data_IF_172497364982
#
_entry.id   IF_172497364982
#
_cell.length_a   1.000
_cell.length_b   1.000
_cell.length_c   1.000
_cell.angle_alpha   90.00
_cell.angle_beta   90.00
_cell.angle_gamma   90.00
#
_symmetry.space_group_name_H-M   'P 1'
#
loop_
_entity.id
_entity.type
_entity.pdbx_description
1 polymer ?
#
# COMPACT_ATOMS: atom_id res chain seq x y z
N UNK A 1 20.73 -9.67 34.58
CA UNK A 1 20.43 -10.81 34.96
C UNK A 1 20.46 -11.57 33.06
N UNK A 2 21.06 -12.51 33.00
CA UNK A 2 20.84 -13.11 31.24
C UNK A 2 19.70 -12.98 30.71
N UNK A 3 19.83 -12.67 29.70
CA UNK A 3 18.80 -12.85 29.14
C UNK A 3 18.06 -13.49 28.71
N UNK A 4 16.80 -14.40 28.94
CA UNK A 4 16.33 -15.73 28.42
C UNK A 4 16.04 -15.52 26.75
N UNK A 5 17.20 -16.27 26.17
CA UNK A 5 17.02 -16.76 24.58
C UNK A 5 15.68 -17.60 24.28
N UNK A 6 15.34 -18.36 25.20
CA UNK A 6 14.20 -19.24 24.85
C UNK A 6 12.82 -18.99 25.54
N UNK A 7 12.77 -17.73 26.06
CA UNK A 7 11.66 -16.62 26.19
C UNK A 7 10.18 -17.29 25.44
N UNK A 8 10.21 -17.40 23.85
CA UNK A 8 9.27 -18.01 23.39
C UNK A 8 8.58 -19.35 23.31
N UNK A 9 9.45 -20.25 24.54
CA UNK A 9 8.48 -21.42 24.18
C UNK A 9 7.71 -21.02 25.95
N UNK A 10 7.90 -20.22 26.55
CA UNK A 10 7.00 -19.61 27.61
C UNK A 10 6.10 -18.51 27.74
N UNK A 11 6.33 -17.97 26.36
CA UNK A 11 5.62 -16.56 25.88
C UNK A 11 5.12 -16.71 24.66
N UNK A 12 3.72 -17.13 24.37
CA UNK A 12 2.97 -17.56 23.11
C UNK A 12 2.86 -16.17 22.49
N UNK A 13 2.86 -16.16 21.18
CA UNK A 13 2.59 -15.18 20.25
C UNK A 13 0.95 -14.58 20.79
N UNK A 14 0.96 -13.41 20.90
CA UNK A 14 -0.26 -12.30 21.02
C UNK A 14 -0.41 -11.44 19.91
N UNK A 15 -1.46 -11.47 19.09
CA UNK A 15 -1.77 -10.33 18.38
C UNK A 15 -2.45 -9.19 18.91
N UNK A 16 -2.71 -8.31 18.60
CA UNK A 16 -3.47 -7.15 19.22
C UNK A 16 -5.06 -7.22 18.98
N UNK A 17 -5.45 -6.92 20.18
CA UNK A 17 -7.12 -7.07 19.93
C UNK A 17 -7.78 -5.86 19.42
N UNK A 18 -9.13 -7.12 18.85
CA UNK A 18 -9.69 -6.03 17.33
C UNK A 18 -10.52 -5.30 18.64
N UNK A 19 -10.85 -4.30 18.05
CA UNK A 19 -12.37 -3.20 18.18
C UNK A 19 -13.58 -3.89 17.96
N UNK A 20 -14.79 -3.97 19.28
CA UNK A 20 -15.78 -4.87 19.01
C UNK A 20 -16.38 -4.52 17.32
N UNK A 21 -17.36 -5.39 17.20
CA UNK A 21 -17.48 -5.70 15.76
C UNK A 21 -19.13 -4.86 15.29
N UNK A 22 -19.77 -3.94 16.55
CA UNK A 22 -20.76 -2.96 16.02
C UNK A 22 -20.14 -1.56 15.75
N UNK A 23 -18.28 -1.71 16.54
CA UNK A 23 -17.72 -0.65 15.82
C UNK A 23 -16.89 -0.43 14.13
N UNK A 24 -16.52 -1.66 14.32
CA UNK A 24 -16.16 -2.12 13.13
C UNK A 24 -17.03 -1.88 11.95
N UNK A 25 -17.91 -2.32 12.23
CA UNK A 25 -19.00 -2.16 11.01
C UNK A 25 -19.64 -0.49 10.38
N UNK A 26 -19.24 0.19 11.39
CA UNK A 26 -19.54 1.55 10.85
C UNK A 26 -18.26 2.55 10.75
N UNK A 27 -17.49 2.34 12.15
CA UNK A 27 -16.48 3.59 12.03
C UNK A 27 -15.51 3.37 11.17
N UNK A 28 -14.99 4.39 10.53
CA UNK A 28 -13.84 4.46 9.55
C UNK A 28 -12.32 4.61 10.06
N UNK A 29 -12.38 3.56 11.35
CA UNK A 29 -11.06 4.20 12.27
C UNK A 29 -10.59 2.59 12.40
N UNK A 30 -9.09 2.82 12.64
CA UNK A 30 -8.18 1.15 12.55
C UNK A 30 -9.08 0.27 13.52
N UNK A 31 -8.75 -1.08 13.00
CA UNK A 31 -9.80 -1.90 13.72
C UNK A 31 -8.69 -2.94 15.13
N UNK A 32 -7.63 -2.76 14.87
CA UNK A 32 -6.47 -3.57 16.09
C UNK A 32 -6.30 -2.43 17.12
N UNK A 33 -6.64 -2.61 18.12
CA UNK A 33 -5.62 -1.91 19.36
C UNK A 33 -4.06 -1.52 19.37
N UNK A 34 -3.60 -0.34 19.65
CA UNK A 34 -2.23 -0.32 19.93
C UNK A 34 -1.65 -1.53 20.66
N UNK A 35 -0.51 -2.28 20.86
CA UNK A 35 -0.10 -2.69 21.91
C UNK A 35 0.32 -1.66 23.22
N UNK A 36 0.14 -2.21 24.21
CA UNK A 36 0.49 -2.17 25.38
C UNK A 36 1.93 -2.08 25.91
N UNK A 37 2.81 -1.38 26.87
CA UNK A 37 3.94 -1.57 26.59
C UNK A 37 4.15 -3.02 27.28
N UNK A 38 3.63 -3.45 27.84
CA UNK A 38 4.14 -5.03 28.27
C UNK A 38 3.62 -5.78 27.45
N UNK A 39 2.73 -5.82 26.22
CA UNK A 39 2.53 -6.92 24.98
C UNK A 39 3.74 -6.25 23.93
N UNK A 40 3.83 -5.23 24.01
CA UNK A 40 5.39 -4.47 23.10
C UNK A 40 6.89 -5.53 23.51
N UNK A 41 7.17 -5.43 24.93
CA UNK A 41 8.62 -5.94 25.46
C UNK A 41 8.37 -7.23 25.56
N UNK A 42 7.08 -8.19 25.84
CA UNK A 42 6.84 -9.60 25.96
C UNK A 42 7.14 -9.99 24.72
N UNK A 43 6.22 -9.41 23.51
CA UNK A 43 6.59 -9.92 22.10
C UNK A 43 7.73 -9.76 21.66
N UNK A 44 8.58 -8.87 21.92
CA UNK A 44 9.82 -8.28 21.06
C UNK A 44 10.69 -9.40 21.97
N UNK A 45 10.68 -10.18 23.14
CA UNK A 45 11.43 -10.60 23.85
C UNK A 45 11.64 -12.20 23.42
N UNK A 46 10.53 -12.55 22.60
CA UNK A 46 10.66 -13.46 21.44
C UNK A 46 11.18 -13.71 20.73
N UNK A 47 12.44 -12.19 20.37
CA UNK A 47 13.16 -12.70 19.35
C UNK A 47 14.59 -13.46 19.47
N UNK A 48 14.81 -14.26 18.37
CA UNK A 48 16.03 -15.29 18.94
C UNK A 48 17.45 -14.32 19.10
N UNK A 49 17.58 -13.49 18.20
CA UNK A 49 18.50 -12.55 17.78
C UNK A 49 19.32 -13.69 16.79
N UNK A 50 18.67 -14.03 15.66
CA UNK A 50 19.30 -14.83 14.63
C UNK A 50 20.40 -14.45 14.28
N UNK A 51 21.85 -15.22 14.15
CA UNK A 51 22.80 -14.69 13.67
C UNK A 51 23.24 -14.49 12.01
N UNK A 52 21.45 -14.94 11.80
CA UNK A 52 21.42 -15.15 9.83
C UNK A 52 19.86 -14.74 10.14
N UNK A 53 19.79 -13.56 10.40
CA UNK A 53 18.22 -12.86 10.24
C UNK A 53 17.52 -13.26 9.13
N UNK A 54 16.82 -14.22 9.03
CA UNK A 54 15.87 -14.09 7.29
C UNK A 54 14.29 -13.16 7.61
N UNK A 55 13.98 -12.53 8.29
CA UNK A 55 13.20 -11.50 8.79
C UNK A 55 13.66 -10.24 7.90
N UNK A 56 14.75 -10.00 8.72
CA UNK A 56 15.87 -8.63 8.01
C UNK A 56 15.79 -9.14 5.59
N UNK A 57 16.16 -10.63 5.61
CA UNK A 57 16.63 -10.36 3.99
C UNK A 57 15.44 -10.50 3.21
N UNK A 58 14.10 -10.89 4.20
CA UNK A 58 12.86 -10.96 3.61
C UNK A 58 11.90 -9.77 3.35
N UNK A 59 12.37 -8.59 4.37
CA UNK A 59 12.19 -7.40 4.61
C UNK A 59 12.71 -6.97 3.41
N UNK A 60 11.75 -6.02 1.46
CA UNK A 60 12.64 -5.55 0.93
C UNK A 60 13.64 -3.97 1.23
N UNK A 61 13.35 -3.57 2.46
CA UNK A 61 14.15 -2.55 2.94
C UNK A 61 15.15 -2.82 3.88
N UNK A 62 15.10 -4.14 3.86
CA UNK A 62 16.25 -4.61 5.13
C UNK A 62 16.61 -4.41 6.05
N UNK A 63 15.51 -4.05 7.27
CA UNK A 63 15.46 -3.72 8.12
C UNK A 63 15.99 -4.26 9.24
N UNK A 64 16.89 -3.49 9.77
CA UNK A 64 17.58 -4.49 11.29
C UNK A 64 16.65 -4.59 12.39
N UNK A 65 16.10 -5.70 11.97
CA UNK A 65 14.61 -6.21 12.89
C UNK A 65 15.51 -6.69 14.42
N UNK A 66 15.91 -7.75 14.10
CA UNK A 66 16.38 -8.38 15.43
C UNK A 66 17.40 -6.95 16.41
N UNK A 67 17.74 -5.97 15.81
CA UNK A 67 17.95 -4.83 17.11
C UNK A 67 17.27 -3.64 17.46
N UNK A 68 15.94 -3.54 16.55
CA UNK A 68 15.53 -2.54 16.95
C UNK A 68 14.51 -3.47 18.29
N UNK A 69 14.30 -4.49 17.76
CA UNK A 69 13.44 -5.47 18.65
C UNK A 69 14.45 -5.56 20.04
N UNK A 70 15.34 -5.68 20.24
CA UNK A 70 16.14 -5.76 21.13
C UNK A 70 16.05 -4.82 21.94
N UNK A 71 16.02 -3.36 21.39
CA UNK A 71 15.61 -2.26 21.65
C UNK A 71 14.66 -1.49 22.73
N UNK A 72 13.49 -2.00 21.79
CA UNK A 72 12.21 -2.22 22.67
C UNK A 72 11.83 -3.05 23.63
N UNK A 73 12.56 -4.46 23.20
CA UNK A 73 12.88 -5.56 24.87
C UNK A 73 12.90 -4.71 25.71
N UNK A 74 13.88 -3.96 25.48
CA UNK A 74 14.72 -2.81 26.75
C UNK A 74 13.54 -1.49 26.81
N UNK A 75 12.91 -0.88 26.61
CA UNK A 75 11.74 -0.13 26.34
C UNK A 75 12.51 1.16 25.89
N UNK A 76 13.91 1.24 25.28
CA UNK A 76 14.54 1.81 24.38
C UNK A 76 13.61 2.56 23.57
N UNK A 77 12.91 3.22 23.24
CA UNK A 77 12.15 3.30 22.29
C UNK A 77 12.50 4.43 21.27
N UNK A 78 13.12 5.28 21.54
CA UNK A 78 13.96 6.36 20.70
C UNK A 78 14.97 5.99 20.05
N UNK A 79 15.93 4.84 20.42
CA UNK A 79 16.60 4.29 19.98
C UNK A 79 16.51 3.39 18.56
N UNK A 80 15.43 2.41 19.64
CA UNK A 80 14.71 1.69 18.43
C UNK A 80 13.90 1.91 17.05
N UNK A 81 13.34 3.23 17.38
CA UNK A 81 12.86 4.34 16.20
C UNK A 81 13.80 4.65 15.23
N UNK A 82 14.96 5.22 15.60
CA UNK A 82 15.83 5.99 14.84
C UNK A 82 16.83 4.72 14.13
N UNK A 83 16.98 3.08 14.54
CA UNK A 83 17.47 2.74 13.78
C UNK A 83 16.54 1.96 12.64
N UNK A 84 15.19 2.08 12.93
CA UNK A 84 13.81 1.32 11.60
C UNK A 84 14.03 2.48 10.90
N UNK A 85 14.12 3.62 10.88
CA UNK A 85 14.40 4.65 10.32
C UNK A 85 15.31 4.74 10.02
N UNK A 86 16.43 4.14 9.61
CA UNK A 86 17.64 3.98 9.01
C UNK A 86 17.47 3.43 7.50
N UNK A 87 16.45 2.33 7.57
CA UNK A 87 16.66 1.21 6.24
C UNK A 87 15.35 2.12 5.54
N UNK A 88 13.89 2.46 6.56
CA UNK A 88 12.72 2.90 6.42
C UNK A 88 12.20 4.46 6.77
N UNK A 89 12.19 4.72 5.42
CA UNK A 89 11.08 5.94 5.61
C UNK A 89 10.05 5.93 6.01
N UNK A 90 8.92 5.23 5.94
CA UNK A 90 7.49 5.19 7.16
C UNK A 90 7.21 4.01 7.06
N UNK A 91 8.29 3.67 8.37
CA UNK A 91 7.99 2.64 9.33
C UNK A 91 6.81 2.56 10.10
N UNK A 92 5.60 3.29 10.48
CA UNK A 92 4.44 3.57 11.26
C UNK A 92 3.58 3.33 10.16
N UNK A 93 4.04 3.38 8.30
CA UNK A 93 3.04 2.67 7.10
C UNK A 93 3.45 1.35 7.28
N UNK A 94 4.57 0.75 6.83
CA UNK A 94 4.75 -0.67 6.95
C UNK A 94 4.22 -1.66 7.78
N UNK A 95 4.69 -0.96 9.53
CA UNK A 95 4.04 -1.71 10.61
C UNK A 95 2.51 -2.03 10.33
N UNK A 96 1.86 -1.19 9.75
CA UNK A 96 0.04 -1.28 9.34
C UNK A 96 -0.17 -2.33 8.34
N UNK A 97 0.81 -2.03 6.92
CA UNK A 97 0.25 -2.51 5.74
C UNK A 97 0.64 -3.32 5.22
N UNK A 98 1.81 -3.74 5.42
CA UNK A 98 3.13 -4.96 5.08
C UNK A 98 2.32 -6.27 5.47
N UNK A 99 2.27 -7.43 4.27
CA UNK A 99 1.38 -8.60 4.72
C UNK A 99 2.60 -8.94 4.74
N UNK A 100 2.82 -8.74 6.52
CA UNK A 100 4.19 -9.58 7.36
C UNK A 100 4.13 -11.21 7.39
N UNK A 101 3.01 -11.95 6.77
CA UNK A 101 2.72 -13.26 6.61
C UNK A 101 3.79 -13.85 5.42
N UNK A 102 4.20 -13.19 4.38
CA UNK A 102 4.60 -13.12 3.55
C UNK A 102 5.86 -12.46 3.36
N UNK A 103 6.64 -11.81 4.33
CA UNK A 103 7.56 -10.92 4.43
C UNK A 103 8.44 -11.31 5.95
N UNK A 104 8.80 -10.73 6.40
CA UNK A 104 9.55 -10.66 7.27
C UNK A 104 8.81 -11.67 8.37
N UNK A 105 7.44 -11.86 9.01
CA UNK A 105 7.08 -12.64 9.68
C UNK A 105 6.89 -14.17 9.26
N UNK A 106 6.61 -14.43 7.90
CA UNK A 106 6.52 -15.53 7.41
C UNK A 106 7.98 -16.25 7.25
N UNK A 107 9.07 -15.43 6.99
CA UNK A 107 10.37 -15.71 7.25
C UNK A 107 10.95 -15.84 8.69
N UNK A 108 10.37 -15.65 9.50
CA UNK A 108 10.81 -15.97 10.72
C UNK A 108 10.87 -17.16 11.02
N UNK A 109 12.11 -17.44 12.15
CA UNK A 109 12.70 -18.89 12.70
C UNK A 109 11.13 -19.65 13.19
N UNK A 110 10.66 -18.56 14.20
CA UNK A 110 10.16 -19.41 15.01
C UNK A 110 8.65 -19.43 14.55
N UNK A 111 8.46 -19.41 12.99
CA UNK A 111 6.94 -18.91 12.24
C UNK A 111 6.30 -20.63 12.40
N UNK A 112 7.31 -21.67 11.92
CA UNK A 112 6.55 -23.04 11.50
C UNK A 112 5.60 -23.50 12.92
N UNK A 113 6.75 -23.35 14.22
CA UNK A 113 6.24 -24.21 15.35
C UNK A 113 5.80 -23.08 16.67
N UNK A 114 6.40 -22.28 16.46
CA UNK A 114 5.81 -21.31 17.82
C UNK A 114 4.93 -20.08 17.38
N UNK A 115 5.20 -19.51 16.35
CA UNK A 115 4.39 -18.56 15.86
C UNK A 115 5.04 -17.21 15.45
N UNK A 116 5.65 -16.62 14.79
CA UNK A 116 6.65 -15.85 14.64
C UNK A 116 6.65 -14.27 15.47
N UNK A 117 7.31 -14.09 15.64
CA UNK A 117 7.82 -12.57 16.38
C UNK A 117 6.75 -11.43 15.84
N UNK A 118 6.06 -10.58 16.26
CA UNK A 118 4.61 -9.56 15.78
C UNK A 118 5.51 -8.66 15.52
N UNK A 119 6.50 -8.86 14.19
CA UNK A 119 7.16 -7.83 14.44
C UNK A 119 6.72 -6.25 13.48
N UNK A 120 5.24 -6.62 12.47
CA UNK A 120 5.18 -5.34 12.41
C UNK A 120 4.09 -4.81 13.48
N UNK A 121 3.51 -5.03 14.28
CA UNK A 121 2.85 -4.59 15.15
C UNK A 121 3.69 -3.73 16.13
N UNK A 122 5.40 -4.60 16.32
CA UNK A 122 6.03 -3.82 17.41
C UNK A 122 6.70 -2.48 16.83
N UNK A 123 7.00 -2.46 15.21
CA UNK A 123 7.61 -1.30 14.52
C UNK A 123 5.81 -0.14 14.32
N UNK A 124 4.93 -0.81 14.40
CA UNK A 124 3.63 0.18 15.03
C UNK A 124 4.02 0.87 16.31
N UNK A 125 3.99 0.07 17.12
CA UNK A 125 4.22 0.19 18.41
C UNK A 125 5.46 1.33 18.87
N UNK A 126 6.60 1.14 18.25
CA UNK A 126 8.21 1.56 18.26
C UNK A 126 7.62 3.34 17.71
N UNK A 127 7.02 3.18 16.21
CA UNK A 127 6.99 4.49 15.44
C UNK A 127 5.62 5.77 16.41
N UNK A 128 4.76 4.68 16.94
CA UNK A 128 3.28 5.86 17.63
C UNK A 128 3.60 6.24 18.46
N UNK A 129 4.37 5.41 19.38
CA UNK A 129 5.05 6.02 20.91
C UNK A 129 6.16 6.97 20.71
N UNK A 130 7.55 6.68 19.72
CA UNK A 130 8.04 7.79 18.97
C UNK A 130 7.49 9.13 19.28
N UNK A 131 6.64 8.99 18.42
CA UNK A 131 5.78 10.07 17.92
C UNK A 131 5.03 11.14 19.09
N UNK A 132 4.32 10.12 19.74
CA UNK A 132 3.80 10.24 21.11
C UNK A 132 4.88 11.22 22.33
N UNK A 133 5.77 10.55 22.17
CA UNK A 133 7.38 11.04 22.97
C UNK A 133 7.90 12.31 22.54
N UNK A 134 7.56 12.81 21.09
CA UNK A 134 7.87 14.32 20.28
C UNK A 134 8.90 13.59 19.70
N UNK A 135 9.31 12.35 19.37
CA UNK A 135 10.46 12.45 18.51
C UNK A 135 10.19 13.06 16.97
N UNK A 136 11.39 13.35 16.72
CA UNK A 136 11.03 14.00 15.11
C UNK A 136 12.95 13.49 14.57
N UNK A 137 13.52 13.43 13.02
CA UNK A 137 14.41 13.12 12.47
C UNK A 137 15.49 14.27 12.86
N UNK A 138 16.48 14.10 13.35
CA UNK A 138 17.96 15.29 13.85
C UNK A 138 18.26 15.36 12.38
N UNK A 139 18.13 16.67 12.29
CA UNK A 139 18.68 16.88 11.05
C UNK A 139 19.81 18.21 11.29
N UNK A 140 20.50 18.41 12.56
CA UNK A 140 21.61 19.05 13.13
C UNK A 140 22.56 19.15 11.94
N UNK A 141 23.09 17.74 11.33
CA UNK A 141 24.18 17.80 10.59
C UNK A 141 23.99 17.80 9.26
N UNK A 142 23.08 17.99 8.75
CA UNK A 142 22.77 18.01 7.13
C UNK A 142 23.26 19.21 6.81
N UNK A 143 24.34 19.41 6.01
CA UNK A 143 25.21 20.19 4.94
C UNK A 143 24.12 20.31 4.09
N UNK A 144 23.69 21.83 3.96
CA UNK A 144 22.87 21.87 3.06
C UNK A 144 23.80 22.67 1.66
N UNK A 145 23.55 21.86 0.34
CA UNK A 145 23.86 22.35 -0.92
C UNK A 145 22.90 22.97 -1.53
N UNK A 146 23.34 23.84 -2.70
CA UNK A 146 22.53 24.25 -3.36
C UNK A 146 21.25 23.78 -4.11
N UNK A 147 21.58 22.45 -4.67
CA UNK A 147 20.90 21.39 -5.42
C UNK A 147 19.49 21.31 -5.02
N UNK A 148 18.70 20.87 -6.21
CA UNK A 148 17.26 21.03 -5.58
C UNK A 148 16.50 19.87 -7.02
N UNK A 149 15.58 18.82 -6.44
CA UNK A 149 15.58 17.79 -7.31
C UNK A 149 13.80 18.17 -7.06
N UNK A 150 13.18 17.99 -8.66
CA UNK A 150 11.67 17.84 -8.04
C UNK A 150 11.37 16.41 -7.91
N UNK A 151 9.95 16.35 -7.36
CA UNK A 151 9.59 14.96 -6.84
C UNK A 151 8.38 14.69 -7.28
N UNK A 152 7.65 14.07 -8.55
CA UNK A 152 6.49 14.15 -9.19
C UNK A 152 5.81 12.64 -8.55
N UNK A 153 4.52 13.08 -7.89
CA UNK A 153 3.86 11.99 -7.24
C UNK A 153 4.62 11.93 -5.29
N UNK A 154 3.24 12.32 -4.99
CA UNK A 154 3.55 11.94 -3.31
C UNK A 154 3.49 10.84 -2.61
N UNK A 155 3.22 9.84 -3.25
CA UNK A 155 3.12 8.24 -2.92
C UNK A 155 4.23 7.51 -2.20
N UNK A 156 4.44 6.48 -1.77
CA UNK A 156 5.35 5.87 -0.99
C UNK A 156 7.02 6.15 -1.77
N UNK A 157 6.85 5.79 -2.95
CA UNK A 157 8.32 6.22 -3.51
C UNK A 157 8.97 7.42 -3.27
N UNK A 158 8.12 8.63 -4.15
CA UNK A 158 8.35 10.22 -4.00
C UNK A 158 8.47 10.46 -2.74
N UNK A 159 8.06 10.41 -1.38
CA UNK A 159 8.12 10.31 0.07
C UNK A 159 9.40 9.86 0.39
N UNK A 160 9.56 8.22 0.06
CA UNK A 160 10.99 7.93 0.48
C UNK A 160 12.41 8.04 -0.17
N UNK A 161 11.92 8.86 -1.92
CA UNK A 161 13.24 9.19 -2.53
C UNK A 161 13.38 11.08 -1.45
N UNK A 162 12.51 11.26 -1.13
CA UNK A 162 12.69 13.09 -0.87
C UNK A 162 12.69 13.07 0.72
N UNK A 163 12.82 11.71 1.85
CA UNK A 163 13.78 11.54 3.13
C UNK A 163 15.01 10.94 2.78
N UNK A 164 15.32 10.91 1.77
CA UNK A 164 16.61 10.24 1.67
C UNK A 164 17.51 11.50 0.96
N UNK A 165 16.89 12.65 0.21
CA UNK A 165 17.80 13.60 -0.85
C UNK A 165 17.85 14.46 0.80
N UNK A 166 16.20 15.22 1.22
CA UNK A 166 16.60 16.02 2.55
C UNK A 166 17.78 15.68 3.37
N UNK A 167 17.77 14.51 3.80
CA UNK A 167 19.03 13.84 4.92
C UNK A 167 20.35 14.09 4.67
N UNK A 168 20.52 14.70 3.27
CA UNK A 168 22.17 14.70 2.41
C UNK A 168 22.13 15.90 1.89
N UNK A 169 21.26 16.82 2.09
CA UNK A 169 21.52 18.01 1.99
C UNK A 169 20.93 18.67 0.66
N UNK A 170 19.91 18.00 -0.24
CA UNK A 170 19.38 18.43 -1.38
C UNK A 170 17.65 18.90 -0.76
N UNK A 171 17.58 20.02 -1.28
CA UNK A 171 16.50 20.12 -1.62
C UNK A 171 15.26 19.71 -1.93
N UNK A 172 14.49 19.14 -1.76
CA UNK A 172 13.56 18.04 -2.69
C UNK A 172 12.38 19.20 -2.53
N UNK A 173 11.53 19.06 -3.95
CA UNK A 173 9.88 19.97 -4.01
C UNK A 173 9.62 18.73 -4.74
N UNK A 174 8.31 18.44 -3.79
CA UNK A 174 6.91 17.31 -3.79
C UNK A 174 5.99 17.65 -4.79
N UNK A 175 5.75 17.68 -5.76
CA UNK A 175 4.44 17.68 -6.61
C UNK A 175 3.44 16.65 -6.77
N UNK A 176 1.81 16.59 -6.05
CA UNK A 176 1.06 15.67 -6.17
C UNK A 176 -0.40 16.36 -6.87
N UNK A 177 -1.34 15.96 -7.22
CA UNK A 177 -2.28 16.56 -7.90
C UNK A 177 -3.14 16.15 -6.83
N UNK A 178 -3.35 15.23 -5.89
CA UNK A 178 -3.76 15.45 -4.97
C UNK A 178 -3.87 16.35 -3.64
N UNK A 179 -4.95 16.67 -2.72
CA UNK A 179 -4.70 17.69 -1.82
C UNK A 179 -4.06 17.33 -0.10
N UNK A 180 -3.76 16.18 -0.10
CA UNK A 180 -3.05 15.78 0.91
C UNK A 180 -1.44 14.76 -0.06
N UNK A 181 -0.82 14.32 0.99
CA UNK A 181 0.51 13.35 0.48
C UNK A 181 -0.06 11.60 0.71
N UNK A 182 1.13 10.91 0.42
CA UNK A 182 0.58 9.42 0.50
C UNK A 182 0.42 8.46 -0.77
N UNK A 183 -0.42 9.40 -1.39
CA UNK A 183 -0.81 8.75 -3.25
C UNK A 183 -2.19 7.81 -2.57
N UNK A 184 -2.04 6.51 -2.72
CA UNK A 184 -3.00 5.11 -2.75
C UNK A 184 -2.99 4.63 -0.71
N UNK A 185 -1.87 5.50 -0.39
CA UNK A 185 -1.97 5.12 1.15
C UNK A 185 -2.95 5.96 1.61
N UNK A 186 -3.08 7.08 1.21
CA UNK A 186 -4.03 8.26 1.71
C UNK A 186 -5.36 7.95 1.01
N UNK A 187 -5.48 7.75 -0.20
CA UNK A 187 -6.67 7.90 -0.94
C UNK A 187 -7.34 6.55 -1.27
N UNK A 188 -6.45 5.53 -1.11
CA UNK A 188 -7.05 4.02 -1.74
C UNK A 188 -7.11 3.46 -0.63
N UNK A 189 -5.81 3.27 0.54
CA UNK A 189 -6.23 2.27 1.83
C UNK A 189 -7.34 2.92 2.95
N UNK A 190 -8.37 2.07 3.31
CA UNK A 190 -9.45 2.44 3.69
C UNK A 190 -8.53 3.21 5.59
N UNK A 191 -9.70 4.22 6.11
CA UNK A 191 -9.01 4.49 7.41
C UNK A 191 -9.04 3.16 8.68
N UNK A 192 -9.49 2.37 8.16
CA UNK A 192 -10.03 1.12 9.25
C UNK A 192 -8.10 0.14 9.05
N UNK A 193 -7.32 0.59 7.97
CA UNK A 193 -6.41 -0.40 7.78
C UNK A 193 -5.42 0.54 8.04
N UNK A 194 -5.22 1.94 7.77
CA UNK A 194 -4.41 3.03 8.32
C UNK A 194 -4.72 4.39 8.27
N UNK A 195 -4.93 4.75 9.12
CA UNK A 195 -5.41 6.15 9.66
C UNK A 195 -5.05 7.16 9.32
N UNK A 196 -5.75 8.31 8.78
CA UNK A 196 -5.35 9.48 7.97
C UNK A 196 -4.37 10.44 8.89
N UNK A 197 -4.49 10.50 10.03
CA UNK A 197 -3.97 11.47 10.74
C UNK A 197 -1.94 10.42 10.85
N UNK A 198 -1.80 9.51 10.22
CA UNK A 198 -0.39 8.59 10.21
C UNK A 198 0.22 9.60 9.22
N UNK A 199 -0.36 10.49 8.35
CA UNK A 199 -0.19 10.51 6.89
C UNK A 199 0.39 12.01 6.89
N UNK A 200 -1.02 12.95 7.67
CA UNK A 200 -0.64 14.19 8.25
C UNK A 200 0.30 13.95 8.98
N UNK A 201 0.56 13.84 9.90
CA UNK A 201 1.65 13.48 10.83
C UNK A 201 3.33 13.57 9.74
N UNK A 202 3.29 12.17 9.42
CA UNK A 202 4.46 12.13 8.36
C UNK A 202 4.70 13.29 7.61
N UNK A 203 3.41 14.35 6.88
CA UNK A 203 3.54 15.40 6.04
C UNK A 203 4.58 16.60 6.88
N UNK A 204 3.43 16.73 8.40
CA UNK A 204 4.31 17.67 9.34
C UNK A 204 5.63 17.31 9.29
N UNK A 205 6.14 16.44 9.93
CA UNK A 205 7.89 15.76 10.16
C UNK A 205 8.63 15.96 8.78
N UNK A 206 8.30 15.66 7.51
CA UNK A 206 9.07 15.82 6.31
C UNK A 206 9.17 17.05 6.30
N UNK A 207 7.81 18.16 6.25
CA UNK A 207 8.02 20.06 6.02
C UNK A 207 8.80 20.30 7.26
N UNK A 208 8.72 20.08 8.32
CA UNK A 208 10.18 20.12 9.43
C UNK A 208 11.47 20.04 8.93
N UNK A 209 11.75 18.84 8.32
CA UNK A 209 12.96 18.21 7.77
C UNK A 209 13.45 19.13 6.70
N UNK A 210 12.12 20.38 5.77
CA UNK A 210 12.43 21.09 4.48
C UNK A 210 12.64 20.48 3.44
N UNK A 211 11.44 19.37 3.33
CA UNK A 211 11.04 19.21 1.76
C UNK A 211 9.53 20.36 1.95
N UNK A 212 9.64 20.60 0.87
CA UNK A 212 8.13 21.21 -0.23
C UNK A 212 7.36 20.75 -0.82
N UNK A 213 5.89 20.98 -0.44
CA UNK A 213 5.05 20.12 -0.91
C UNK A 213 4.43 21.25 -1.97
N UNK A 214 4.57 20.76 -2.88
CA UNK A 214 3.37 21.47 -4.06
C UNK A 214 2.07 20.42 -4.21
N UNK A 215 1.17 20.52 -3.47
CA UNK A 215 -0.23 19.73 -3.39
C UNK A 215 -1.49 20.34 -4.54
N UNK A 216 -2.10 19.33 -5.02
CA UNK A 216 -3.50 20.41 -5.82
C UNK A 216 -2.77 20.73 -7.31
N UNK A 217 -1.66 20.03 -7.52
CA UNK A 217 -0.62 20.32 -8.29
C UNK A 217 -0.61 19.24 -9.26
N UNK A 218 -1.09 19.33 -10.97
CA UNK A 218 -1.06 17.73 -11.78
C UNK A 218 0.62 18.32 -13.12
N UNK A 219 1.48 17.51 -12.66
CA UNK A 219 2.56 18.06 -13.64
C UNK A 219 1.90 17.41 -14.91
N UNK A 220 2.00 17.73 -16.25
CA UNK A 220 1.39 17.51 -17.40
C UNK A 220 0.27 18.62 -17.69
N UNK A 221 -0.03 19.31 -16.54
CA UNK A 221 -1.18 19.91 -17.08
C UNK A 221 -1.41 21.49 -16.33
N UNK A 222 -0.65 21.45 -15.05
CA UNK A 222 -0.93 22.69 -14.21
C UNK A 222 0.82 23.17 -14.13
N UNK A 223 1.81 22.49 -14.07
CA UNK A 223 2.86 22.65 -14.66
C UNK A 223 3.35 21.59 -16.05
N UNK A 224 4.22 22.33 -16.20
CA UNK A 224 4.90 21.54 -17.83
C UNK A 224 6.12 20.94 -17.21
N UNK A 225 6.46 19.42 -17.79
CA UNK A 225 7.66 18.94 -17.58
C UNK A 225 9.12 19.40 -18.06
N UNK A 226 8.98 19.88 -18.79
CA UNK A 226 10.69 21.22 -19.49
C UNK A 226 10.60 21.72 -18.11
N UNK A 227 9.29 22.54 -17.56
CA UNK A 227 9.52 23.82 -16.42
C UNK A 227 10.48 22.94 -15.58
N UNK A 228 10.81 21.83 -15.53
CA UNK A 228 10.68 21.05 -14.08
C UNK A 228 11.88 20.65 -14.74
N UNK A 229 12.65 20.30 -15.65
CA UNK A 229 14.10 20.15 -16.40
C UNK A 229 14.75 21.51 -16.27
N UNK A 230 13.84 22.71 -16.85
CA UNK A 230 14.40 23.45 -16.61
C UNK A 230 15.20 24.36 -15.45
N UNK A 231 14.39 24.14 -14.57
CA UNK A 231 14.42 24.95 -13.35
C UNK A 231 15.39 23.75 -11.79
N UNK A 232 14.83 22.70 -12.38
CA UNK A 232 15.76 21.60 -11.05
C UNK A 232 17.26 21.32 -11.83
N UNK A 233 17.97 20.05 -10.76
CA UNK A 233 18.76 19.56 -11.14
C UNK A 233 18.41 18.09 -11.75
N UNK A 234 17.77 17.41 -11.15
CA UNK A 234 17.20 16.35 -11.57
C UNK A 234 16.00 16.12 -11.08
N UNK A 235 14.92 15.05 -12.29
CA UNK A 235 13.71 14.74 -11.61
C UNK A 235 13.49 13.57 -11.28
N UNK A 236 12.51 13.09 -10.00
CA UNK A 236 11.83 11.51 -9.55
C UNK A 236 10.90 11.55 -10.31
N UNK A 237 10.27 10.79 -10.82
CA UNK A 237 9.06 10.05 -11.17
C UNK A 237 8.68 8.79 -10.13
N UNK A 238 7.85 9.18 -9.31
CA UNK A 238 7.11 8.34 -8.25
C UNK A 238 5.51 8.48 -8.71
N UNK A 239 4.98 8.09 -9.99
CA UNK A 239 3.64 8.49 -10.45
C UNK A 239 2.35 7.26 -10.34
N UNK A 240 3.14 6.00 -9.80
CA UNK A 240 2.73 4.86 -9.89
C UNK A 240 1.67 4.34 -10.62
N UNK A 241 0.97 3.48 -10.70
CA UNK A 241 0.08 3.19 -11.81
C UNK A 241 -1.46 3.50 -11.58
N UNK A 242 -2.39 4.17 -12.09
CA UNK A 242 -3.99 4.20 -12.09
C UNK A 242 -4.36 3.21 -12.83
N UNK A 243 -4.02 3.08 -14.15
CA UNK A 243 -4.81 1.99 -14.96
C UNK A 243 -5.70 0.95 -14.29
N UNK A 244 -6.93 0.94 -14.08
CA UNK A 244 -7.90 -0.28 -13.58
C UNK A 244 -7.81 -1.23 -14.70
N UNK A 245 -7.54 -2.76 -14.42
CA UNK A 245 -8.35 -3.59 -15.31
C UNK A 245 -9.55 -4.19 -15.31
N UNK A 246 -9.93 -3.90 -16.43
CA UNK A 246 -11.38 -4.46 -17.05
C UNK A 246 -11.53 -5.61 -17.80
N UNK A 247 -12.70 -6.47 -17.68
CA UNK A 247 -12.68 -7.57 -18.32
C UNK A 247 -13.39 -8.02 -19.46
N UNK A 248 -13.77 -6.43 -20.18
CA UNK A 248 -14.84 -6.25 -21.38
C UNK A 248 -16.04 -7.09 -21.54
N UNK A 249 -16.70 -6.94 -20.25
CA UNK A 249 -17.99 -7.86 -19.84
C UNK A 249 -18.90 -6.79 -20.83
N UNK A 250 -19.92 -7.76 -20.69
CA UNK A 250 -20.93 -6.82 -21.90
C UNK A 250 -21.67 -6.07 -20.36
N UNK A 251 -22.10 -4.69 -20.53
CA UNK A 251 -22.62 -3.55 -20.13
C UNK A 251 -21.87 -3.29 -19.38
N UNK A 252 -20.26 -3.27 -19.04
CA UNK A 252 -19.04 -2.84 -18.17
C UNK A 252 -19.64 -1.20 -17.39
N UNK A 253 -19.83 -0.39 -18.41
CA UNK A 253 -19.82 1.00 -18.28
C UNK A 253 -21.10 1.39 -17.77
N UNK A 254 -22.40 0.39 -17.24
CA UNK A 254 -23.55 0.61 -17.12
C UNK A 254 -23.41 1.69 -15.88
N UNK A 255 -24.82 2.50 -15.47
CA UNK A 255 -25.20 2.85 -14.20
C UNK A 255 -25.27 1.58 -13.16
N UNK A 256 -24.25 2.22 -12.06
CA UNK A 256 -24.29 1.15 -10.61
C UNK A 256 -22.78 0.24 -10.84
N UNK A 257 -22.38 0.73 -12.39
CA UNK A 257 -20.94 -0.38 -12.32
C UNK A 257 -19.80 0.68 -12.24
N UNK A 258 -19.30 0.46 -11.14
CA UNK A 258 -17.95 1.09 -10.37
C UNK A 258 -16.86 0.62 -10.30
N UNK A 259 -15.27 1.77 -10.91
CA UNK A 259 -13.96 1.08 -10.16
C UNK A 259 -13.58 1.38 -9.40
N UNK A 260 -12.90 -0.14 -8.75
CA UNK A 260 -12.48 0.29 -7.02
C UNK A 260 -12.05 1.64 -6.78
N UNK A 261 -11.29 1.71 -7.18
CA UNK A 261 -10.29 2.99 -7.36
C UNK A 261 -10.79 4.49 -6.98
N UNK A 262 -11.98 4.83 -8.00
CA UNK A 262 -13.13 5.85 -7.90
C UNK A 262 -13.75 5.73 -6.47
N UNK A 263 -14.44 4.49 -6.47
CA UNK A 263 -15.12 4.69 -4.87
C UNK A 263 -14.36 4.37 -3.90
N UNK A 264 -13.18 4.02 -3.73
CA UNK A 264 -12.52 4.10 -2.36
C UNK A 264 -11.80 5.90 -2.34
N UNK A 265 -11.43 6.29 -3.29
CA UNK A 265 -10.94 7.63 -3.36
C UNK A 265 -12.39 8.57 -3.23
N UNK A 266 -13.43 8.16 -3.44
CA UNK A 266 -14.68 8.99 -3.01
C UNK A 266 -15.11 9.18 -1.32
N UNK A 267 -15.00 7.16 -0.93
CA UNK A 267 -15.06 7.40 0.17
C UNK A 267 -14.18 8.21 1.19
N UNK A 268 -12.69 8.13 0.95
CA UNK A 268 -11.91 9.10 1.75
C UNK A 268 -11.76 10.44 1.54
N UNK A 269 -12.37 10.99 0.70
CA UNK A 269 -12.21 12.14 0.28
C UNK A 269 -13.75 12.79 0.96
N UNK A 270 -15.28 11.93 1.09
CA UNK A 270 -16.14 12.19 2.06
C UNK A 270 -15.63 11.78 3.80
N UNK A 271 -14.76 10.83 4.16
CA UNK A 271 -14.40 10.63 5.57
C UNK A 271 -13.53 11.65 6.10
N UNK A 272 -12.57 12.43 4.79
CA UNK A 272 -11.92 13.37 5.11
C UNK A 272 -12.12 14.86 5.34
N UNK A 273 -13.55 14.98 5.04
CA UNK A 273 -14.51 15.78 4.60
C UNK A 273 -13.99 16.96 3.30
N UNK A 274 -12.84 16.77 2.27
CA UNK A 274 -12.46 17.28 1.35
C UNK A 274 -13.66 17.36 0.37
N UNK A 275 -12.81 18.43 -0.38
CA UNK A 275 -13.74 18.90 -1.83
C UNK A 275 -13.28 17.80 -2.56
N UNK A 276 -14.36 17.27 -3.85
CA UNK A 276 -13.80 16.56 -4.52
C UNK A 276 -14.72 16.85 -5.64
N UNK A 277 -14.28 16.67 -7.11
CA UNK A 277 -15.43 17.28 -8.36
C UNK A 277 -16.21 15.88 -8.64
N UNK A 278 -15.53 14.92 -8.07
CA UNK A 278 -16.49 13.66 -8.77
C UNK A 278 -17.67 13.21 -7.32
N UNK A 279 -18.57 12.87 -7.75
CA UNK A 279 -19.60 12.92 -7.01
C UNK A 279 -19.10 11.37 -5.59
N UNK A 280 -19.84 11.52 -4.17
CA UNK A 280 -19.78 9.99 -3.50
C UNK A 280 -20.27 8.86 -4.51
N UNK A 281 -19.50 8.03 -3.68
CA UNK A 281 -20.15 6.73 -4.29
C UNK A 281 -21.19 5.73 -3.29
N UNK A 282 -22.13 5.96 -3.29
CA UNK A 282 -22.80 5.89 -1.72
C UNK A 282 -23.36 4.02 -2.48
N UNK A 283 -22.81 3.09 -1.34
CA UNK A 283 -23.79 2.06 -1.35
C UNK A 283 -24.90 1.94 -0.24
N UNK A 284 -24.98 2.68 0.61
CA UNK A 284 -26.46 2.55 1.83
C UNK A 284 -27.25 2.02 0.80
N UNK A 285 -28.21 0.92 1.80
CA UNK A 285 -29.42 -0.04 1.32
C UNK A 285 -29.00 -0.67 -0.19
N UNK A 286 -27.91 -0.65 -0.57
CA UNK A 286 -27.77 -1.49 -1.65
C UNK A 286 -27.53 -2.67 -1.30
N UNK A 287 -27.82 -3.63 -2.44
CA UNK A 287 -26.93 -4.92 -2.72
C UNK A 287 -25.70 -4.97 -3.61
N UNK A 288 -24.74 -5.05 -2.99
CA UNK A 288 -23.19 -4.84 -3.51
C UNK A 288 -22.75 -6.35 -4.16
N UNK A 289 -22.33 -6.25 -5.18
CA UNK A 289 -20.93 -7.10 -5.68
C UNK A 289 -19.70 -6.72 -6.04
N UNK A 290 -18.73 -7.40 -5.06
CA UNK A 290 -17.33 -6.50 -5.34
C UNK A 290 -16.71 -8.16 -6.25
N UNK A 291 -16.12 -7.72 -7.81
CA UNK A 291 -15.83 -8.40 -8.27
C UNK A 291 -14.42 -8.71 -8.50
N UNK A 292 -13.64 -9.51 -7.38
CA UNK A 292 -12.15 -9.64 -7.59
C UNK A 292 -11.98 -10.84 -6.32
N UNK A 293 -10.65 -10.73 -5.79
CA UNK A 293 -10.47 -11.50 -4.62
C UNK A 293 -8.69 -10.78 -4.12
N UNK A 294 -8.27 -9.57 -4.67
CA UNK A 294 -6.98 -9.11 -3.80
C UNK A 294 -7.57 -8.13 -2.63
N UNK A 295 -6.46 -7.30 -2.30
CA UNK A 295 -6.79 -6.45 -1.21
C UNK A 295 -7.04 -5.20 -1.46
N UNK A 296 -7.77 -4.77 -2.57
CA UNK A 296 -8.46 -3.94 -3.41
C UNK A 296 -9.54 -4.58 -2.88
N UNK A 297 -9.47 -5.69 -3.42
CA UNK A 297 -11.37 -6.34 -3.43
C UNK A 297 -11.77 -6.42 -1.77
N UNK A 298 -10.79 -6.50 -0.76
CA UNK A 298 -10.93 -6.42 0.41
C UNK A 298 -11.67 -5.20 1.18
N UNK A 299 -10.76 -4.38 0.63
CA UNK A 299 -11.02 -2.85 0.73
C UNK A 299 -12.26 -2.46 0.47
N UNK A 300 -12.65 -2.58 -0.98
CA UNK A 300 -14.20 -2.13 -1.48
C UNK A 300 -15.25 -3.29 -0.81
N UNK A 301 -14.84 -4.63 -0.41
CA UNK A 301 -16.47 -4.93 0.66
C UNK A 301 -16.30 -4.39 1.79
N UNK A 302 -15.60 -4.42 2.29
CA UNK A 302 -15.47 -3.78 3.97
C UNK A 302 -15.79 -2.77 4.35
N UNK A 303 -15.35 -1.81 2.69
CA UNK A 303 -15.79 -0.23 2.59
C UNK A 303 -17.87 -0.05 2.20
N UNK A 304 -18.14 -0.89 1.57
CA UNK A 304 -19.40 -1.18 1.24
C UNK A 304 -20.41 -1.66 2.83
N UNK A 305 -19.76 -2.55 3.25
CA UNK A 305 -20.38 -2.68 4.82
C UNK A 305 -20.33 -1.38 5.88
N UNK A 306 -19.38 -0.71 5.56
CA UNK A 306 -19.40 0.74 6.43
C UNK A 306 -20.22 1.85 5.98
N UNK A 307 -20.66 1.93 4.64
CA UNK A 307 -21.46 2.57 3.83
C UNK A 307 -22.70 2.28 4.10
N UNK A 308 -23.49 1.06 4.54
CA UNK A 308 -24.47 0.82 4.96
C UNK A 308 -25.51 0.08 4.00
N UNK A 309 -24.23 -0.79 2.92
CA UNK A 309 -24.80 -1.76 1.75
C UNK A 309 -25.78 -2.59 2.88
N UNK A 310 -27.24 -3.31 2.35
CA UNK A 310 -27.97 -4.09 2.27
C UNK A 310 -26.89 -5.47 2.69
N UNK A 311 -26.67 -5.54 1.61
CA UNK A 311 -26.27 -7.18 1.58
C UNK A 311 -24.86 -6.50 0.85
N UNK A 312 -23.34 -7.29 0.85
CA UNK A 312 -22.33 -7.54 0.13
C UNK A 312 -21.26 -8.35 0.11
N UNK A 313 -21.28 -8.90 -1.36
CA UNK A 313 -20.87 -10.13 -1.71
C UNK A 313 -19.72 -9.85 -2.08
N UNK A 314 -18.56 -10.95 -2.15
CA UNK A 314 -17.46 -11.14 -2.84
C UNK A 314 -17.61 -12.32 -3.68
N UNK A 315 -17.43 -11.57 -4.66
CA UNK A 315 -16.85 -12.76 -6.01
C UNK A 315 -16.00 -13.30 -6.56
N UNK A 316 -15.18 -14.11 -6.28
CA UNK A 316 -14.13 -14.53 -6.75
C UNK A 316 -13.91 -15.95 -7.68
N UNK A 317 -13.37 -16.10 -8.66
CA UNK A 317 -13.14 -17.02 -9.91
C UNK A 317 -12.31 -18.11 -9.13
N UNK A 318 -11.88 -18.03 -8.10
CA UNK A 318 -10.84 -19.16 -7.68
C UNK A 318 -11.68 -19.66 -6.28
N UNK A 319 -10.84 -20.84 -5.51
CA UNK A 319 -11.23 -21.07 -4.42
C UNK A 319 -10.56 -20.13 -2.94
N UNK A 320 -10.85 -19.93 -1.69
CA UNK A 320 -10.49 -19.34 -0.67
C UNK A 320 -9.02 -19.66 -0.33
N UNK A 321 -8.19 -21.00 -1.01
CA UNK A 321 -6.53 -21.04 -0.66
C UNK A 321 -6.15 -20.59 -1.65
N UNK A 322 -6.53 -19.95 -3.02
CA UNK A 322 -6.01 -19.47 -4.04
C UNK A 322 -6.61 -17.98 -4.05
N UNK A 323 -6.99 -17.19 -3.07
CA UNK A 323 -7.07 -15.72 -2.78
C UNK A 323 -5.70 -15.20 -2.69
N UNK A 324 -5.77 -13.95 -3.78
CA UNK A 324 -4.44 -13.36 -3.32
C UNK A 324 -4.32 -12.31 -2.25
N UNK A 325 -5.76 -11.95 -1.93
CA UNK A 325 -5.77 -11.06 -0.63
C UNK A 325 -5.16 -11.17 0.75
N UNK A 326 -4.63 -10.45 1.70
CA UNK A 326 -4.07 -11.13 3.02
C UNK A 326 -5.62 -11.79 3.53
N UNK A 327 -4.63 -13.14 3.95
CA UNK A 327 -5.78 -13.86 4.94
C UNK A 327 -6.48 -13.22 5.76
N UNK A 328 -5.61 -12.10 6.98
CA UNK A 328 -5.88 -11.08 8.11
C UNK A 328 -7.30 -10.39 7.44
N UNK A 329 -7.17 -10.19 6.22
CA UNK A 329 -8.16 -8.60 5.53
C UNK A 329 -9.30 -9.34 5.37
N UNK A 330 -9.32 -11.05 4.54
CA UNK A 330 -10.38 -11.76 4.20
C UNK A 330 -11.03 -12.19 6.15
N UNK A 331 -10.49 -12.87 6.60
CA UNK A 331 -10.82 -13.13 8.26
C UNK A 331 -11.90 -12.09 8.70
N UNK A 332 -11.27 -10.57 8.47
CA UNK A 332 -11.88 -9.31 8.89
C UNK A 332 -13.06 -9.31 8.32
N UNK A 333 -13.27 -9.21 6.82
CA UNK A 333 -14.53 -9.30 6.05
C UNK A 333 -15.44 -10.18 6.23
N UNK A 334 -15.00 -11.54 6.70
CA UNK A 334 -15.95 -12.60 6.79
C UNK A 334 -16.63 -12.25 8.51
N UNK A 335 -15.75 -11.84 9.42
CA UNK A 335 -16.16 -11.20 10.70
C UNK A 335 -16.97 -10.03 10.52
N UNK A 336 -17.21 -9.08 9.35
CA UNK A 336 -17.27 -7.75 9.46
C UNK A 336 -18.81 -8.31 8.46
N UNK A 337 -19.29 -9.59 8.00
CA UNK A 337 -20.59 -10.00 7.67
C UNK A 337 -20.49 -10.07 6.22
N UNK A 338 -19.40 -9.88 5.10
CA UNK A 338 -19.10 -10.00 4.17
C UNK A 338 -19.39 -11.80 3.70
N UNK A 339 -20.50 -11.40 2.40
CA UNK A 339 -20.38 -13.52 1.76
C UNK A 339 -19.43 -13.39 0.74
N UNK A 340 -19.12 -14.47 0.73
CA UNK A 340 -17.96 -15.10 -0.08
C UNK A 340 -18.40 -16.43 -1.25
N UNK A 341 -18.05 -15.76 -2.19
CA UNK A 341 -18.93 -16.82 -3.18
C UNK A 341 -17.33 -17.13 -3.87
N UNK A 342 -16.97 -18.36 -3.98
CA UNK A 342 -15.86 -18.64 -4.71
C UNK A 342 -16.00 -19.49 -5.72
N UNK A 343 -15.17 -20.19 -6.57
CA UNK A 343 -15.36 -20.38 -7.93
C UNK A 343 -16.11 -20.05 -8.62
N UNK A 344 -16.06 -18.27 -9.05
CA UNK A 344 -17.66 -17.76 -9.84
C UNK A 344 -16.93 -17.10 -10.23
N UNK A 345 -16.68 -17.16 -11.89
CA UNK A 345 -16.80 -15.86 -12.81
C UNK A 345 -17.13 -15.37 -13.12
N UNK A 346 -17.49 -13.64 -13.84
CA UNK A 346 -18.62 -13.19 -14.26
C UNK A 346 -18.37 -13.40 -15.93
N UNK A 347 -19.79 -13.06 -16.55
CA UNK A 347 -20.16 -13.62 -17.84
C UNK A 347 -20.36 -12.00 -18.71
N UNK A 348 -21.25 -11.32 -17.43
CA UNK A 348 -21.68 -9.75 -17.97
C UNK A 348 -22.43 -9.04 -17.14
N UNK A 349 -22.75 -7.72 -17.67
CA UNK A 349 -23.45 -7.46 -16.00
C UNK A 349 -25.04 -7.30 -16.86
N UNK A 350 -26.12 -7.57 -15.84
CA UNK A 350 -27.39 -7.32 -16.50
C UNK A 350 -28.17 -6.03 -15.70
N UNK A 351 -28.62 -5.31 -17.12
CA UNK A 351 -29.16 -3.94 -16.68
C UNK A 351 -30.64 -4.18 -16.79
N UNK A 352 -31.53 -3.55 -16.48
CA UNK A 352 -32.92 -3.11 -16.31
C UNK A 352 -32.94 -2.08 -17.73
N UNK A 353 -34.29 -1.32 -18.05
CA UNK A 353 -34.30 -1.04 -19.37
C UNK A 353 -34.03 0.24 -19.39
N UNK A 354 -33.87 1.01 -18.18
CA UNK A 354 -33.14 2.59 -18.05
C UNK A 354 -31.31 2.19 -18.07
N UNK A 355 -30.82 1.13 -18.30
CA UNK A 355 -29.44 0.95 -18.32
C UNK A 355 -28.59 0.51 -17.21
N UNK A 356 -29.82 0.56 -15.98
CA UNK A 356 -29.03 0.55 -14.56
C UNK A 356 -28.57 -0.94 -14.37
N UNK A 357 -27.66 -1.21 -13.13
CA UNK A 357 -27.52 -3.02 -12.95
C UNK A 357 -28.40 -3.46 -11.75
N UNK A 358 -28.69 -4.90 -12.68
CA UNK A 358 -29.61 -5.22 -11.83
C UNK A 358 -29.48 -6.77 -11.15
N UNK A 359 -27.89 -7.13 -11.85
CA UNK A 359 -27.64 -8.56 -11.53
C UNK A 359 -26.09 -8.62 -12.09
N UNK A 360 -25.16 -9.74 -12.39
CA UNK A 360 -24.15 -10.05 -12.60
C UNK A 360 -24.67 -11.67 -12.64
N UNK A 361 -24.26 -11.76 -14.30
CA UNK A 361 -24.48 -12.94 -15.21
C UNK A 361 -23.05 -13.98 -14.76
N UNK A 362 -22.78 -15.11 -14.25
CA UNK A 362 -21.86 -15.66 -13.08
C UNK A 362 -22.18 -17.04 -14.19
N UNK A 363 -20.37 -17.84 -14.01
CA UNK A 363 -20.61 -19.20 -14.01
C UNK A 363 -19.91 -19.92 -12.86
N UNK A 364 -19.91 -20.94 -12.52
CA UNK A 364 -18.96 -21.99 -12.08
C UNK A 364 -17.74 -22.37 -12.60
N UNK A 365 -16.74 -22.26 -11.30
CA UNK A 365 -15.42 -22.72 -12.05
C UNK A 365 -14.75 -23.47 -11.59
N UNK A 366 -14.29 -24.60 -11.70
CA UNK A 366 -13.47 -25.86 -11.36
C UNK A 366 -11.66 -25.24 -11.50
N UNK A 367 -11.27 -25.77 -11.06
CA UNK A 367 -9.49 -25.60 -11.04
C UNK A 367 -8.91 -26.68 -11.53
N UNK A 368 -8.89 -26.48 -12.91
CA UNK A 368 -7.98 -27.03 -13.62
C UNK A 368 -6.78 -27.61 -13.09
N UNK A 369 -5.68 -28.15 -13.81
CA UNK A 369 -4.27 -28.51 -13.33
C UNK A 369 -3.65 -27.19 -13.41
N UNK A 370 -2.20 -27.15 -12.18
CA UNK A 370 -1.71 -26.65 -11.90
C UNK A 370 -0.79 -25.44 -13.23
N UNK A 371 -0.44 -24.86 -13.36
CA UNK A 371 0.47 -24.04 -14.38
C UNK A 371 1.68 -24.35 -13.97
N UNK A 372 3.03 -23.98 -15.03
CA UNK A 372 4.25 -23.91 -14.37
C UNK A 372 4.80 -22.72 -13.22
N UNK A 373 4.01 -21.98 -13.00
CA UNK A 373 3.90 -21.00 -11.19
C UNK A 373 2.59 -21.53 -10.59
N UNK A 374 2.50 -23.09 -10.48
CA UNK A 374 2.06 -23.74 -9.57
C UNK A 374 0.56 -23.01 -9.51
N UNK A 375 0.31 -22.25 -9.94
CA UNK A 375 -1.29 -21.57 -10.54
C UNK A 375 -2.35 -22.65 -11.23
N UNK A 376 -3.34 -22.69 -10.59
CA UNK A 376 -4.10 -23.32 -11.50
C UNK A 376 -5.10 -22.48 -11.93
N UNK A 377 -5.72 -23.15 -13.10
CA UNK A 377 -6.78 -22.09 -14.26
C UNK A 377 -7.89 -22.60 -13.86
N UNK A 378 -8.84 -21.50 -13.44
CA UNK A 378 -10.22 -22.16 -13.42
C UNK A 378 -10.87 -21.98 -14.62
N UNK A 379 -11.55 -22.99 -14.98
CA UNK A 379 -12.61 -23.77 -15.94
C UNK A 379 -13.83 -23.26 -15.67
N UNK A 380 -14.34 -22.72 -16.72
CA UNK A 380 -16.08 -22.51 -16.49
C UNK A 380 -16.79 -23.94 -16.74
N UNK A 381 -17.73 -24.34 -15.43
CA UNK A 381 -18.22 -25.48 -15.62
C UNK A 381 -19.45 -25.34 -16.62
N UNK A 382 -20.02 -25.71 -17.48
CA UNK A 382 -21.07 -25.42 -18.84
C UNK A 382 -22.35 -25.48 -18.00
N UNK A 383 -23.28 -24.90 -17.88
CA UNK A 383 -24.68 -25.41 -17.54
C UNK A 383 -24.68 -24.68 -16.00
N UNK A 384 -23.71 -24.05 -16.02
CA UNK A 384 -23.54 -23.64 -14.34
C UNK A 384 -24.52 -22.21 -14.04
N UNK A 385 -24.71 -21.13 -15.05
CA UNK A 385 -24.66 -19.96 -15.55
C UNK A 385 -25.67 -19.71 -14.59
N UNK A 386 -25.98 -18.32 -14.22
CA UNK A 386 -27.25 -17.58 -13.13
C UNK A 386 -26.41 -16.57 -12.88
N UNK A 387 -27.72 -16.06 -12.46
CA UNK A 387 -27.74 -14.31 -12.34
C UNK A 387 -27.26 -13.79 -10.97
N UNK A 388 -26.27 -13.53 -10.87
CA UNK A 388 -26.08 -13.09 -9.16
C UNK A 388 -26.52 -11.14 -8.82
N UNK A 389 -27.96 -11.28 -8.05
CA UNK A 389 -28.68 -10.10 -7.78
C UNK A 389 -27.74 -8.76 -7.51
N UNK A 390 -27.48 -7.67 -8.05
CA UNK A 390 -26.75 -6.52 -7.74
C UNK A 390 -27.60 -5.19 -8.13
N UNK A 391 -27.72 -4.84 -7.03
CA UNK A 391 -27.92 -2.95 -7.50
C UNK A 391 -26.44 -2.01 -7.67
N UNK A 392 -25.44 -2.74 -7.11
CA UNK A 392 -24.64 -2.16 -6.89
C UNK A 392 -22.89 -3.22 -7.72
N UNK A 393 -22.32 -3.14 -8.42
CA UNK A 393 -20.90 -4.07 -9.74
C UNK A 393 -20.05 -3.00 -8.78
N UNK A 394 -18.83 -3.94 -8.19
CA UNK A 394 -17.26 -2.83 -7.81
C UNK A 394 -16.24 -3.60 -8.61
N UNK A 395 -15.77 -2.92 -9.78
CA UNK A 395 -14.85 -4.00 -10.47
C UNK A 395 -13.02 -3.78 -9.87
N UNK A 396 -13.13 -4.85 -9.08
CA UNK A 396 -11.77 -4.97 -8.15
C UNK A 396 -10.70 -6.19 -9.14
N UNK A 397 -10.12 -6.19 -9.91
CA UNK A 397 -9.59 -6.91 -10.76
C UNK A 397 -7.83 -6.49 -10.38
N UNK A 398 -7.73 -5.67 -10.05
CA UNK A 398 -6.64 -5.06 -9.97
C UNK A 398 -5.87 -3.87 -11.19
N UNK A 399 -5.06 -3.60 -10.88
CA UNK A 399 -4.08 -2.32 -11.83
C UNK A 399 -3.12 -3.02 -12.88
N UNK A 400 -2.78 -2.18 -13.91
CA UNK A 400 -1.94 -2.84 -15.35
C UNK A 400 -1.19 -1.33 -15.34
N UNK A 401 0.18 -1.34 -15.29
CA UNK A 401 0.94 -0.11 -15.82
C UNK A 401 0.06 0.27 -17.46
N UNK A 402 -0.01 1.70 -17.94
CA UNK A 402 -0.21 2.34 -18.68
C UNK A 402 0.61 3.09 -19.45
N UNK A 403 0.70 3.06 -20.84
CA UNK A 403 1.34 4.45 -21.62
C UNK A 403 1.64 5.55 -20.82
N UNK A 404 2.89 6.49 -20.69
CA UNK A 404 2.82 7.86 -19.80
C UNK A 404 2.75 8.64 -21.16
N UNK A 405 2.47 8.89 -22.32
CA UNK A 405 3.08 8.98 -23.34
C UNK A 405 3.52 10.61 -23.57
N UNK A 406 2.82 11.09 -22.21
CA UNK A 406 3.42 12.80 -21.75
C UNK A 406 4.76 12.33 -21.35
N UNK A 407 5.89 11.24 -21.47
CA UNK A 407 7.48 11.40 -21.19
C UNK A 407 8.46 11.39 -22.27
N UNK A 408 7.32 10.51 -23.38
CA UNK A 408 8.24 10.20 -24.70
C UNK A 408 8.89 11.48 -25.53
N UNK A 409 8.09 13.03 -25.48
CA UNK A 409 9.12 14.20 -26.06
C UNK A 409 10.15 14.47 -24.78
N UNK A 410 10.17 13.78 -24.09
CA UNK A 410 11.39 14.38 -22.94
C UNK A 410 12.15 12.78 -22.78
N UNK A 411 12.56 12.13 -23.69
CA UNK A 411 13.08 11.11 -24.07
C UNK A 411 13.16 10.02 -22.97
N UNK A 412 12.14 9.46 -22.09
CA UNK A 412 12.17 8.63 -21.94
C UNK A 412 11.18 7.35 -22.47
N UNK A 413 12.42 6.00 -22.15
CA UNK A 413 11.71 5.17 -22.56
C UNK A 413 10.82 4.12 -21.52
N UNK A 414 9.69 3.83 -22.65
CA UNK A 414 9.07 2.97 -22.03
C UNK A 414 9.04 1.13 -22.00
N UNK A 415 8.91 0.42 -21.55
CA UNK A 415 8.86 -0.93 -22.18
C UNK A 415 7.44 -1.58 -22.52
N UNK A 416 7.47 -3.08 -23.44
CA UNK A 416 6.43 -3.26 -23.69
C UNK A 416 4.57 -3.51 -23.11
N UNK A 417 4.97 -3.39 -21.62
CA UNK A 417 3.99 -3.19 -21.09
C UNK A 417 3.54 -1.51 -20.52
N UNK A 418 4.33 -0.90 -20.83
CA UNK A 418 3.87 0.95 -20.65
C UNK A 418 4.85 1.09 -19.06
N UNK A 419 5.38 0.33 -18.90
CA UNK A 419 6.13 0.86 -17.46
C UNK A 419 7.48 1.96 -18.09
N UNK A 420 7.78 2.20 -17.03
CA UNK A 420 9.05 3.25 -17.25
C UNK A 420 10.11 2.77 -17.12
N UNK A 421 11.10 2.64 -18.09
CA UNK A 421 12.13 1.89 -17.76
C UNK A 421 13.58 2.46 -17.17
N UNK A 422 13.39 2.02 -15.93
CA UNK A 422 14.66 2.62 -14.85
C UNK A 422 16.09 1.30 -13.98
N UNK A 423 16.21 1.19 -15.10
CA UNK A 423 16.89 -0.34 -14.07
C UNK A 423 17.92 0.13 -13.07
N UNK A 424 17.81 -0.88 -11.44
CA UNK A 424 18.37 -0.79 -10.55
C UNK A 424 20.03 -0.94 -10.49
N UNK A 425 20.29 -1.78 -11.58
CA UNK A 425 22.04 -2.41 -11.64
C UNK A 425 22.49 -1.16 -12.64
N UNK A 426 22.58 -0.04 -12.27
CA UNK A 426 23.58 0.96 -13.60
C UNK A 426 24.45 1.88 -12.56
N UNK A 427 24.92 2.49 -13.27
CA UNK A 427 26.21 3.33 -12.93
C UNK A 427 25.47 4.58 -11.88
N UNK A 428 24.03 5.01 -12.17
CA UNK A 428 23.14 5.63 -11.41
C UNK A 428 21.89 5.19 -11.29
N UNK A 429 21.54 4.56 -10.07
CA UNK A 429 20.48 3.61 -9.69
C UNK A 429 19.03 3.91 -10.11
N UNK A 430 18.79 3.75 -11.25
CA UNK A 430 17.01 3.85 -11.31
C UNK A 430 16.79 5.52 -12.18
N UNK A 431 17.85 5.74 -12.73
CA UNK A 431 18.11 6.72 -13.93
C UNK A 431 17.40 6.06 -14.83
N UNK A 432 16.63 6.80 -16.18
CA UNK A 432 15.82 6.56 -16.79
C UNK A 432 16.90 6.80 -18.48
N UNK A 433 16.52 6.55 -19.36
CA UNK A 433 17.02 6.89 -20.63
C UNK A 433 17.40 8.42 -21.07
N UNK A 434 16.63 8.91 -20.09
CA UNK A 434 16.98 10.58 -19.76
C UNK A 434 17.71 11.11 -18.99
N UNK A 435 19.03 11.46 -18.85
CA UNK A 435 19.97 11.37 -17.98
C UNK A 435 19.93 12.46 -16.67
N UNK A 436 19.07 13.04 -16.74
CA UNK A 436 17.65 14.04 -15.82
C UNK A 436 17.01 13.27 -15.05
N UNK A 437 16.46 12.41 -15.36
CA UNK A 437 15.29 11.74 -14.96
C UNK A 437 15.24 10.15 -13.91
N UNK A 438 14.91 10.08 -13.23
CA UNK A 438 14.90 8.80 -12.63
C UNK A 438 13.44 8.50 -12.20
N UNK A 439 13.19 7.51 -11.51
CA UNK A 439 11.99 6.79 -11.63
C UNK A 439 11.90 5.23 -11.10
N UNK A 440 10.97 5.62 -9.66
CA UNK A 440 10.74 3.87 -8.99
C UNK A 440 9.56 3.63 -8.50
N UNK A 441 9.13 2.79 -7.52
CA UNK A 441 7.66 1.94 -7.61
C UNK A 441 6.75 1.24 -8.83
N UNK A 442 5.76 1.53 -8.64
CA UNK A 442 4.46 1.17 -9.36
C UNK A 442 4.75 1.68 -10.64
N UNK A 443 5.13 2.89 -10.71
CA UNK A 443 5.51 3.00 -12.26
C UNK A 443 6.84 2.27 -13.39
N UNK A 444 7.81 1.79 -12.27
CA UNK A 444 8.64 1.34 -12.81
C UNK A 444 8.45 -0.36 -12.91
N UNK A 445 8.35 -0.54 -11.78
CA UNK A 445 7.63 -1.91 -11.03
C UNK A 445 6.98 -2.88 -11.52
N UNK A 446 5.44 -1.81 -11.64
CA UNK A 446 4.07 -2.43 -11.82
C UNK A 446 3.66 -2.68 -10.45
N UNK A 447 2.24 -2.56 -10.32
CA UNK A 447 1.47 -2.56 -8.98
C UNK A 447 1.89 -3.96 -7.87
N UNK A 448 3.05 -3.06 -6.80
CA UNK A 448 3.31 -4.12 -5.84
C UNK A 448 3.22 -3.43 -4.82
N UNK A 449 3.99 -3.88 -3.13
CA UNK A 449 3.72 -3.32 -1.90
C UNK A 449 4.69 -2.12 -2.08
N UNK A 450 3.87 -1.38 -0.72
CA UNK A 450 4.67 -0.10 -0.06
C UNK A 450 5.98 -0.09 -0.19
N UNK A 451 6.03 -1.38 1.01
CA UNK A 451 7.32 -1.00 1.00
C UNK A 451 8.34 -1.64 0.06
N UNK A 452 8.15 -2.22 -0.98
CA UNK A 452 8.99 -1.91 -2.18
C UNK A 452 9.10 -0.77 -3.19
N UNK A 453 7.93 -0.32 -3.14
CA UNK A 453 8.09 1.40 -3.35
C UNK A 453 9.18 2.43 -2.62
N UNK A 454 8.93 1.83 -1.65
CA UNK A 454 10.17 2.93 -0.30
C UNK A 454 11.68 2.21 -0.45
N UNK A 455 11.49 0.88 -0.86
CA UNK A 455 12.84 0.76 -1.38
C UNK A 455 13.51 1.37 -2.86
N UNK A 456 12.86 1.23 -3.82
CA UNK A 456 13.18 1.81 -4.79
C UNK A 456 13.39 3.05 -4.94
N UNK A 457 12.29 3.88 -4.33
CA UNK A 457 12.67 5.38 -4.08
C UNK A 457 14.06 5.79 -3.16
N UNK A 458 14.20 5.05 -2.31
CA UNK A 458 15.53 5.36 -1.57
C UNK A 458 16.97 5.09 -1.86
N UNK A 459 16.50 3.95 -3.29
CA UNK A 459 17.41 3.85 -3.56
C UNK A 459 17.56 4.38 -5.32
N UNK A 460 16.81 4.83 -5.40
CA UNK A 460 16.82 6.13 -6.61
C UNK A 460 17.01 7.30 -5.99
N UNK A 461 17.02 7.34 -4.69
CA UNK A 461 17.53 9.20 -4.67
C UNK A 461 19.04 8.70 -4.03
N UNK A 462 19.39 7.51 -3.74
CA UNK A 462 21.57 7.12 -3.74
C UNK A 462 21.65 7.72 -5.40
N UNK A 463 20.99 7.01 -6.51
CA UNK A 463 21.31 7.43 -7.63
C UNK A 463 21.48 8.82 -8.10
N UNK A 464 20.38 9.14 -7.63
CA UNK A 464 20.74 11.20 -7.96
C UNK A 464 21.72 11.92 -7.03
N UNK A 465 21.92 11.23 -5.65
CA UNK A 465 23.16 11.89 -5.14
C UNK A 465 24.05 11.27 -6.06
N UNK A 466 24.26 10.69 -6.40
CA UNK A 466 25.28 9.99 -7.03
C UNK A 466 25.88 10.75 -8.17
N UNK A 467 24.34 10.77 -9.12
CA UNK A 467 24.52 12.20 -10.41
C UNK A 467 24.84 13.51 -10.07
N UNK A 468 24.78 13.97 -8.83
CA UNK A 468 24.39 15.33 -8.08
C UNK A 468 25.83 15.22 -7.62
N UNK A 469 27.08 14.69 -7.50
CA UNK A 469 28.10 14.56 -6.63
C UNK A 469 27.79 15.18 -5.71
N UNK A 470 27.21 14.34 -5.03
CA UNK A 470 26.58 15.06 -3.28
C UNK A 470 27.01 14.09 -2.24
#
# INVERSE_FOLDING_TARGET
MSQNVYQFIDVQRVDPAKKPLQIRKIEFVEIYEPFTKQQATAQADRCLDCGNPYCEWKCPVHNYIPQWLKLANEGRILEAVELSHQTNSLPEVCGRVCPQDRLCEGSCTLNADFGAVTIGNIEKYITDKAFEMGWKPDMSKVEWTDKKVAIIGAGPAGLAAADVLVRNGVKPVVFDRYPEIGGLLTFGIPSFKLEKGVMENRRRVFSEMGVEFRLNVEVGKDIQMQQLLDEYDAVFLGVGTYKYMRAGLSNEDASGVYDALPFLISNTYKVMGLEHDQPFIDMAGKNVVVLGGGDTAMDCVRTSIRQGASRVICAYRRDEENMPGSRREVKNAKEEGVEFMFNLQPLGIEVDAAGSVTGVKVVQTALGEPDEAGRRRPEPVAGSEHILPADAVIMAFGFQPHQMSWLEPYGVELDQWGRIKAPADQSFKFQTSNGKIFAGGDAVRGSDLVVTAIDEGRKAAEGILDYLEV
#
